data_IF_590945406822
#
_entry.id   IF_590945406822
#
_cell.length_a   1.000
_cell.length_b   1.000
_cell.length_c   1.000
_cell.angle_alpha   90.00
_cell.angle_beta   90.00
_cell.angle_gamma   90.00
#
_symmetry.space_group_name_H-M   'P 1'
#
loop_
_entity.id
_entity.type
_entity.pdbx_description
1 polymer ?
#
# COMPACT_ATOMS: atom_id res chain seq x y z
N UNK A 1 20.37 6.84 -14.38
CA UNK A 1 19.68 5.57 -15.34
C UNK A 1 18.00 6.04 -14.73
N UNK A 2 17.83 5.34 -16.66
CA UNK A 2 16.27 5.49 -16.77
C UNK A 2 16.02 4.02 -16.60
N UNK A 3 14.66 4.16 -16.26
CA UNK A 3 13.89 3.03 -16.18
C UNK A 3 12.08 3.44 -16.49
N UNK A 4 11.31 2.77 -16.94
CA UNK A 4 10.23 2.92 -16.78
C UNK A 4 9.20 2.33 -16.03
N UNK A 5 7.97 2.73 -15.77
CA UNK A 5 7.19 2.67 -14.58
C UNK A 5 5.81 3.16 -14.55
N UNK A 6 4.91 2.83 -13.91
CA UNK A 6 3.51 3.31 -13.68
C UNK A 6 3.18 4.19 -12.74
N UNK A 7 2.43 4.93 -12.89
CA UNK A 7 1.56 5.91 -11.90
C UNK A 7 0.39 5.35 -11.31
N UNK A 8 0.69 5.18 -9.90
CA UNK A 8 -0.49 4.49 -9.28
C UNK A 8 -0.43 5.41 -7.87
N UNK A 9 -1.76 5.31 -7.51
CA UNK A 9 -1.95 5.92 -6.20
C UNK A 9 -1.39 4.75 -5.15
N UNK A 10 -1.30 5.93 -4.11
CA UNK A 10 -0.68 5.24 -2.74
C UNK A 10 -0.94 4.61 -2.18
N UNK A 11 -2.40 4.93 -2.31
CA UNK A 11 -3.58 3.50 -1.06
C UNK A 11 -4.69 4.10 -2.30
N UNK A 12 -4.55 2.40 -2.67
CA UNK A 12 -5.87 1.70 -3.78
C UNK A 12 -6.69 0.53 -3.11
N UNK A 13 -7.80 -0.17 -2.52
CA UNK A 13 -8.59 -0.64 -2.16
C UNK A 13 -9.49 -1.49 -3.65
N UNK A 14 -9.65 -2.74 -4.02
CA UNK A 14 -10.25 -3.39 -4.70
C UNK A 14 -11.42 -3.52 -3.72
N UNK A 15 -12.28 -3.59 -4.09
CA UNK A 15 -13.89 -3.25 -3.79
C UNK A 15 -14.88 -5.18 -4.58
N UNK A 16 -14.81 -5.86 -3.96
CA UNK A 16 -15.64 -7.17 -4.32
C UNK A 16 -16.42 -7.70 -3.39
N UNK A 17 -17.57 -8.89 -3.95
CA UNK A 17 -18.40 -9.47 -3.27
C UNK A 17 -17.97 -10.57 -2.86
N UNK A 18 -18.46 -11.68 -1.83
CA UNK A 18 -18.10 -13.03 -1.67
C UNK A 18 -19.57 -13.77 -1.97
N UNK A 19 -20.51 -13.20 -2.52
CA UNK A 19 -21.61 -13.57 -3.02
C UNK A 19 -22.43 -13.34 -4.08
N UNK A 20 -22.62 -14.52 -4.71
CA UNK A 20 -23.16 -14.61 -6.24
C UNK A 20 -24.61 -14.21 -6.36
N UNK A 21 -24.54 -13.36 -7.29
CA UNK A 21 -25.97 -12.52 -7.72
C UNK A 21 -26.27 -11.62 -8.69
N UNK A 22 -26.98 -11.02 -8.75
CA UNK A 22 -27.45 -9.74 -10.01
C UNK A 22 -26.86 -8.40 -9.05
N UNK A 23 -26.38 -7.63 -9.83
CA UNK A 23 -26.31 -6.77 -9.47
C UNK A 23 -28.21 -5.65 -9.42
N UNK A 24 -28.38 -5.07 -8.79
CA UNK A 24 -29.54 -4.66 -8.58
C UNK A 24 -29.49 -3.20 -8.99
N UNK A 25 -28.92 -2.43 -7.98
CA UNK A 25 -28.55 -0.64 -8.00
C UNK A 25 -26.86 -0.66 -7.98
N UNK A 26 -26.59 0.38 -8.49
CA UNK A 26 -25.46 1.22 -8.63
C UNK A 26 -26.10 2.34 -8.27
N UNK A 27 -24.84 2.99 -6.99
CA UNK A 27 -24.83 4.04 -6.03
C UNK A 27 -23.58 5.40 -6.12
N UNK A 28 -22.70 4.32 -7.24
CA UNK A 28 -21.40 5.33 -7.55
C UNK A 28 -20.88 4.61 -8.76
N UNK A 29 -20.47 5.55 -9.11
CA UNK A 29 -20.12 5.75 -10.68
C UNK A 29 -18.05 6.23 -10.78
N UNK A 30 -17.79 6.74 -12.07
CA UNK A 30 -16.41 6.79 -12.17
C UNK A 30 -16.23 8.09 -11.84
N UNK A 31 -15.11 8.52 -11.01
CA UNK A 31 -14.63 9.75 -10.44
C UNK A 31 -15.80 10.03 -9.40
N UNK A 32 -16.68 9.41 -8.86
CA UNK A 32 -17.64 9.87 -7.92
C UNK A 32 -16.52 10.09 -6.33
N UNK A 33 -16.35 10.69 -5.43
CA UNK A 33 -15.93 10.95 -3.84
C UNK A 33 -16.69 9.91 -3.04
N UNK A 34 -16.63 9.24 -2.59
CA UNK A 34 -17.38 8.07 -1.78
C UNK A 34 -16.59 7.93 -0.41
N UNK A 35 -16.93 7.66 1.03
CA UNK A 35 -16.85 8.04 2.27
C UNK A 35 -16.47 6.45 2.82
N UNK A 36 -15.79 6.34 3.87
CA UNK A 36 -15.83 4.88 4.18
C UNK A 36 -17.41 4.34 4.95
N UNK A 37 -18.19 3.28 4.57
CA UNK A 37 -19.43 3.00 4.67
C UNK A 37 -20.32 3.46 3.85
N UNK A 38 -20.21 4.05 3.01
CA UNK A 38 -20.95 4.70 2.17
C UNK A 38 -21.48 3.03 0.98
N UNK A 39 -22.43 3.18 0.68
CA UNK A 39 -23.37 2.48 -0.19
C UNK A 39 -23.00 2.98 -1.70
N UNK A 40 -22.56 1.67 -2.24
CA UNK A 40 -21.67 2.25 -3.96
C UNK A 40 -22.37 1.04 -4.58
N UNK A 41 -22.74 -0.15 -4.44
CA UNK A 41 -23.98 -1.52 -4.92
C UNK A 41 -24.75 -1.90 -4.00
N UNK A 42 -25.41 -1.91 -4.34
CA UNK A 42 -26.67 -3.19 -4.26
C UNK A 42 -26.72 -4.82 -4.87
N UNK A 43 -27.10 -5.82 -4.69
CA UNK A 43 -27.26 -6.85 -5.45
C UNK A 43 -28.31 -7.76 -4.89
N UNK A 44 -29.44 -7.80 -5.79
CA UNK A 44 -30.77 -8.98 -5.43
C UNK A 44 -30.41 -9.45 -4.21
N UNK A 45 -31.31 -9.34 -3.56
CA UNK A 45 -31.55 -9.58 -2.25
C UNK A 45 -32.50 -10.81 -1.94
N UNK A 46 -33.41 -10.66 -2.64
CA UNK A 46 -34.80 -12.00 -2.31
C UNK A 46 -34.88 -13.17 -2.16
N UNK A 47 -33.44 -13.81 -2.89
CA UNK A 47 -33.00 -15.22 -2.48
C UNK A 47 -32.47 -15.39 -0.99
N UNK A 48 -31.19 -14.22 -0.68
CA UNK A 48 -30.58 -14.12 0.39
C UNK A 48 -31.93 -13.84 1.68
N UNK A 49 -32.62 -12.91 1.26
CA UNK A 49 -33.58 -12.98 2.69
C UNK A 49 -34.44 -14.15 2.65
N UNK A 50 -35.17 -14.76 1.51
CA UNK A 50 -36.09 -15.90 2.22
C UNK A 50 -35.11 -16.96 2.55
N UNK A 51 -33.70 -16.96 1.99
CA UNK A 51 -32.93 -17.77 3.60
C UNK A 51 -32.63 -17.66 4.70
N UNK A 52 -32.83 -16.23 4.76
CA UNK A 52 -32.74 -15.46 6.32
C UNK A 52 -33.81 -15.70 7.12
N UNK A 53 -35.42 -15.98 6.55
CA UNK A 53 -36.53 -15.99 7.17
C UNK A 53 -36.05 -17.78 7.47
N UNK A 54 -36.39 -18.46 6.40
CA UNK A 54 -35.94 -20.14 6.79
C UNK A 54 -35.07 -20.49 8.11
N UNK A 55 -34.00 -19.86 7.62
CA UNK A 55 -32.98 -19.91 9.33
C UNK A 55 -33.31 -19.76 10.65
N UNK A 56 -34.25 -18.58 10.14
CA UNK A 56 -34.63 -17.88 11.60
C UNK A 56 -35.81 -18.67 11.81
N UNK A 57 -36.84 -19.04 11.22
CA UNK A 57 -37.68 -20.26 11.41
C UNK A 57 -37.02 -21.05 11.78
N UNK A 58 -36.02 -21.98 11.47
CA UNK A 58 -35.19 -22.95 12.21
C UNK A 58 -34.84 -22.83 13.13
N UNK A 59 -34.40 -21.68 13.49
CA UNK A 59 -33.94 -21.39 15.14
C UNK A 59 -35.00 -21.20 16.13
N UNK A 60 -35.58 -20.75 15.37
CA UNK A 60 -36.85 -20.69 16.44
C UNK A 60 -37.66 -21.91 17.03
N UNK A 61 -37.86 -22.94 16.06
CA UNK A 61 -38.12 -24.50 16.20
C UNK A 61 -37.27 -24.85 17.30
N UNK A 62 -35.67 -24.93 17.27
CA UNK A 62 -34.54 -25.66 17.82
C UNK A 62 -34.84 -24.72 19.64
N UNK A 63 -34.98 -23.77 19.16
CA UNK A 63 -34.92 -22.77 20.53
C UNK A 63 -36.07 -23.36 21.69
N UNK A 64 -37.45 -23.73 21.00
CA UNK A 64 -38.24 -24.07 21.23
C UNK A 64 -37.97 -25.18 21.84
N UNK A 65 -37.73 -26.21 20.96
CA UNK A 65 -37.49 -27.82 21.85
C UNK A 65 -36.12 -27.47 22.55
N UNK A 66 -35.17 -26.79 22.56
CA UNK A 66 -34.17 -26.37 23.39
C UNK A 66 -35.15 -26.31 24.91
N UNK A 67 -35.83 -25.39 25.28
CA UNK A 67 -36.40 -24.40 26.06
C UNK A 67 -37.41 -25.60 27.04
N UNK A 68 -37.95 -26.61 26.10
CA UNK A 68 -38.83 -27.52 26.52
C UNK A 68 -38.35 -28.46 27.12
N UNK A 69 -37.19 -29.31 26.69
CA UNK A 69 -35.97 -29.95 27.14
C UNK A 69 -35.17 -29.38 28.17
N UNK A 70 -35.06 -28.41 28.47
CA UNK A 70 -34.23 -27.58 29.98
C UNK A 70 -35.31 -27.84 30.26
N UNK A 71 -36.79 -27.29 30.50
CA UNK A 71 -37.82 -27.23 31.86
C UNK A 71 -38.00 -29.18 31.83
N UNK A 72 -37.96 -30.39 31.06
CA UNK A 72 -38.33 -31.25 31.14
C UNK A 72 -37.20 -32.11 32.14
N UNK A 73 -35.81 -31.63 31.64
CA UNK A 73 -34.69 -32.12 32.61
C UNK A 73 -34.42 -31.60 34.10
N UNK A 74 -34.64 -30.30 33.83
CA UNK A 74 -34.84 -29.47 35.47
C UNK A 74 -35.89 -30.10 36.21
N UNK A 75 -36.66 -30.69 35.66
CA UNK A 75 -38.26 -31.41 36.62
C UNK A 75 -37.54 -32.95 36.79
N UNK A 76 -37.31 -33.93 36.17
CA UNK A 76 -36.30 -34.45 36.28
C UNK A 76 -35.21 -34.77 37.18
N UNK A 77 -34.27 -33.68 36.98
CA UNK A 77 -33.23 -33.77 38.02
C UNK A 77 -33.66 -33.27 39.42
N UNK A 78 -34.28 -32.60 39.88
CA UNK A 78 -35.40 -32.53 40.87
C UNK A 78 -35.83 -33.67 41.58
N UNK A 79 -36.57 -34.71 40.91
CA UNK A 79 -37.47 -36.03 41.30
C UNK A 79 -36.32 -37.27 41.67
N UNK A 80 -35.19 -37.10 40.74
CA UNK A 80 -34.24 -38.16 41.11
C UNK A 80 -33.54 -37.24 42.44
N UNK A 81 -33.12 -36.24 42.51
CA UNK A 81 -32.47 -36.13 44.04
C UNK A 81 -33.62 -36.48 44.80
N UNK A 82 -34.64 -36.35 44.93
CA UNK A 82 -35.69 -37.19 45.71
C UNK A 82 -35.93 -38.81 45.94
N UNK A 83 -34.81 -39.30 44.95
CA UNK A 83 -35.51 -40.70 44.23
C UNK A 83 -36.55 -41.09 44.02
N UNK A 84 -37.26 -40.68 43.01
CA UNK A 84 -38.81 -40.23 42.28
C UNK A 84 -38.83 -40.45 40.97
N UNK A 85 -37.58 -41.11 40.66
CA UNK A 85 -37.32 -41.24 39.43
C UNK A 85 -35.99 -42.54 39.35
N UNK A 86 -35.88 -42.93 38.18
CA UNK A 86 -34.29 -44.17 38.24
C UNK A 86 -33.31 -43.58 37.44
N UNK A 87 -31.99 -43.83 37.30
CA UNK A 87 -31.11 -43.17 36.95
C UNK A 87 -31.18 -42.91 35.49
N UNK A 88 -31.82 -44.42 35.08
CA UNK A 88 -31.78 -44.45 33.09
C UNK A 88 -33.14 -43.39 33.14
N UNK A 89 -33.72 -42.63 33.57
CA UNK A 89 -34.77 -41.75 33.25
C UNK A 89 -34.22 -40.50 33.60
N UNK A 90 -33.25 -40.27 34.35
CA UNK A 90 -32.15 -38.85 34.40
C UNK A 90 -31.35 -38.77 33.67
N UNK A 91 -30.76 -40.23 33.10
CA UNK A 91 -29.71 -39.93 32.06
C UNK A 91 -30.33 -39.84 30.22
N UNK A 92 -31.67 -40.31 30.13
CA UNK A 92 -32.59 -40.30 28.92
C UNK A 92 -32.76 -38.77 29.23
N UNK A 93 -33.50 -37.84 29.69
CA UNK A 93 -33.72 -36.48 30.03
C UNK A 93 -32.17 -35.71 30.19
N UNK A 94 -31.02 -35.80 30.58
CA UNK A 94 -30.02 -35.39 30.64
C UNK A 94 -29.59 -35.26 28.97
N UNK A 95 -29.83 -36.63 28.32
CA UNK A 95 -29.33 -36.80 26.95
C UNK A 95 -30.48 -36.01 26.19
N UNK A 96 -31.14 -36.39 25.49
CA UNK A 96 -32.41 -35.00 25.12
C UNK A 96 -32.01 -33.88 25.04
N UNK A 97 -31.61 -33.33 26.63
CA UNK A 97 -31.44 -31.62 26.90
C UNK A 97 -30.38 -31.04 26.14
N UNK A 98 -28.94 -31.99 26.27
CA UNK A 98 -28.09 -31.84 25.50
C UNK A 98 -27.76 -32.07 23.77
N UNK A 99 -28.96 -33.07 23.47
CA UNK A 99 -28.99 -33.20 21.96
C UNK A 99 -30.03 -31.75 21.62
N UNK A 100 -30.73 -31.25 22.62
CA UNK A 100 -31.48 -30.22 21.69
C UNK A 100 -30.95 -28.62 21.99
N UNK A 101 -29.96 -28.95 23.27
CA UNK A 101 -28.47 -27.68 23.18
C UNK A 101 -27.93 -27.62 21.41
N UNK A 102 -27.22 -28.52 21.33
CA UNK A 102 -26.51 -28.79 20.20
C UNK A 102 -27.39 -28.63 19.15
N UNK A 103 -28.31 -28.88 19.30
CA UNK A 103 -29.05 -28.32 17.51
C UNK A 103 -29.57 -27.23 17.69
N UNK A 104 -29.89 -26.70 18.78
CA UNK A 104 -29.80 -24.64 18.94
C UNK A 104 -29.05 -24.24 18.28
N UNK A 105 -27.45 -24.31 19.21
CA UNK A 105 -26.35 -23.80 18.60
C UNK A 105 -25.75 -24.07 17.37
N UNK A 106 -26.37 -25.37 17.14
CA UNK A 106 -25.79 -25.54 15.12
C UNK A 106 -26.76 -24.55 14.76
N UNK A 107 -27.87 -24.55 15.01
CA UNK A 107 -29.15 -23.77 14.05
C UNK A 107 -28.70 -22.14 14.39
N UNK A 108 -28.19 -21.39 15.36
CA UNK A 108 -27.63 -20.52 16.20
C UNK A 108 -26.55 -19.55 14.67
N UNK A 109 -25.90 -20.94 14.74
CA UNK A 109 -24.60 -20.86 14.01
C UNK A 109 -24.88 -20.69 12.51
N UNK A 110 -26.03 -21.27 11.84
CA UNK A 110 -26.68 -21.41 10.59
C UNK A 110 -26.66 -19.52 10.56
N UNK A 111 -27.80 -19.37 11.20
CA UNK A 111 -28.50 -17.91 10.99
C UNK A 111 -27.35 -17.26 11.16
N UNK A 112 -26.29 -17.15 12.22
CA UNK A 112 -25.16 -15.92 11.52
C UNK A 112 -24.30 -16.07 10.16
N UNK A 113 -24.36 -17.51 9.58
CA UNK A 113 -24.03 -17.66 8.69
C UNK A 113 -24.52 -16.67 7.23
N UNK A 114 -26.01 -16.93 7.64
CA UNK A 114 -26.82 -16.36 6.47
C UNK A 114 -26.91 -15.15 6.58
N UNK A 115 -27.20 -14.52 7.65
CA UNK A 115 -26.88 -13.35 8.05
C UNK A 115 -25.82 -12.40 7.88
N UNK A 116 -24.63 -13.29 7.30
CA UNK A 116 -23.45 -12.32 7.09
C UNK A 116 -23.58 -12.44 5.34
N UNK A 117 -23.62 -13.16 4.66
CA UNK A 117 -23.99 -13.38 3.43
C UNK A 117 -25.21 -12.45 3.03
N UNK A 118 -26.12 -12.22 3.30
CA UNK A 118 -27.03 -10.86 3.10
C UNK A 118 -26.32 -9.81 3.47
N UNK A 119 -25.48 -9.75 4.43
CA UNK A 119 -24.80 -8.23 4.51
C UNK A 119 -23.84 -8.02 3.49
N UNK A 120 -23.29 -9.17 2.86
CA UNK A 120 -22.23 -8.98 1.95
C UNK A 120 -22.78 -8.97 0.18
N UNK A 121 -24.30 -8.66 0.27
CA UNK A 121 -25.30 -8.19 -0.74
C UNK A 121 -25.54 -6.77 -0.89
N UNK A 122 -24.50 -5.98 0.36
CA UNK A 122 -24.77 -4.58 0.46
C UNK A 122 -22.78 -3.91 0.12
N UNK A 123 -22.78 -3.65 -0.86
CA UNK A 123 -21.71 -2.95 -1.13
C UNK A 123 -21.12 -2.16 -0.77
N UNK A 124 -19.94 -1.81 0.22
CA UNK A 124 -19.75 -0.19 1.14
C UNK A 124 -18.51 -0.23 0.45
N UNK A 125 -17.78 1.24 0.50
CA UNK A 125 -16.60 1.63 0.44
C UNK A 125 -15.75 1.35 1.74
N UNK A 126 -14.50 0.42 1.48
CA UNK A 126 -13.75 0.06 2.91
C UNK A 126 -13.11 1.71 3.42
N UNK A 127 -13.06 2.41 2.25
CA UNK A 127 -12.19 3.84 2.76
C UNK A 127 -12.67 4.82 2.24
N UNK A 128 -12.39 6.34 2.50
CA UNK A 128 -12.56 7.72 1.64
C UNK A 128 -11.88 7.38 0.47
N UNK A 129 -12.43 8.11 -0.47
CA UNK A 129 -11.28 8.17 -1.55
C UNK A 129 -12.35 8.58 -3.03
N UNK A 130 -11.83 8.29 -3.99
CA UNK A 130 -12.17 8.54 -5.76
C UNK A 130 -12.64 7.05 -5.96
N UNK A 131 -13.55 6.43 -6.45
CA UNK A 131 -13.72 5.77 -7.65
C UNK A 131 -12.75 5.85 -9.06
N UNK A 132 -11.74 4.99 -8.62
CA UNK A 132 -11.26 4.87 -10.07
C UNK A 132 -11.61 3.86 -11.38
N UNK A 133 -12.24 2.60 -10.88
CA UNK A 133 -12.81 1.83 -11.70
C UNK A 133 -14.09 1.33 -11.59
N UNK A 134 -15.22 1.10 -12.01
CA UNK A 134 -16.26 0.28 -12.07
C UNK A 134 -16.30 -0.76 -13.46
N UNK A 135 -16.02 -2.31 -12.86
CA UNK A 135 -15.99 -3.17 -13.43
C UNK A 135 -17.35 -3.76 -13.52
N UNK A 136 -18.53 -3.19 -12.89
CA UNK A 136 -19.64 -4.21 -12.97
C UNK A 136 -21.12 -3.06 -13.90
N UNK A 137 -21.91 -3.99 -14.23
CA UNK A 137 -23.04 -2.91 -14.62
C UNK A 137 -24.55 -3.04 -14.06
N UNK A 138 -25.75 -2.62 -13.40
CA UNK A 138 -26.61 -2.67 -13.42
C UNK A 138 -27.15 -3.71 -14.35
N UNK A 139 -27.87 -5.33 -13.43
CA UNK A 139 -28.15 -6.15 -14.03
C UNK A 139 -27.79 -7.75 -14.58
N UNK A 140 -26.47 -7.21 -14.04
CA UNK A 140 -24.97 -7.90 -14.26
C UNK A 140 -25.02 -8.97 -13.25
N UNK A 141 -24.99 -10.37 -13.49
CA UNK A 141 -24.98 -11.34 -12.64
C UNK A 141 -23.15 -11.62 -12.45
N UNK A 142 -22.91 -11.45 -11.47
CA UNK A 142 -21.76 -11.45 -11.20
C UNK A 142 -21.67 -12.89 -9.90
N UNK A 143 -20.59 -13.70 -10.30
CA UNK A 143 -20.36 -14.88 -9.80
C UNK A 143 -19.56 -15.14 -8.92
N UNK A 144 -19.07 -14.97 -7.52
CA UNK A 144 -18.41 -15.53 -5.93
C UNK A 144 -17.62 -16.72 -6.32
N UNK A 145 -16.23 -17.12 -6.63
CA UNK A 145 -16.01 -18.64 -7.06
C UNK A 145 -14.72 -18.35 -6.25
N UNK A 146 -13.94 -19.24 -7.02
CA UNK A 146 -12.54 -19.31 -6.42
C UNK A 146 -11.44 -17.61 -6.31
N UNK A 147 -12.21 -16.68 -7.41
CA UNK A 147 -11.58 -15.60 -7.13
C UNK A 147 -12.67 -14.76 -6.67
N UNK A 148 -12.37 -13.83 -5.86
CA UNK A 148 -13.59 -12.46 -5.91
C UNK A 148 -13.63 -11.57 -6.83
N UNK A 149 -14.48 -11.41 -7.72
CA UNK A 149 -14.64 -10.54 -8.63
C UNK A 149 -14.47 -9.06 -8.18
N UNK A 150 -13.53 -8.27 -9.03
CA UNK A 150 -13.39 -6.57 -8.47
C UNK A 150 -14.49 -6.22 -9.18
N UNK A 151 -15.45 -5.22 -8.31
CA UNK A 151 -16.77 -4.35 -8.57
C UNK A 151 -15.75 -2.95 -8.98
N UNK A 152 -15.11 -2.59 -7.99
CA UNK A 152 -14.63 -1.38 -7.54
C UNK A 152 -13.33 -1.13 -7.43
N UNK A 153 -12.54 -0.22 -7.82
CA UNK A 153 -11.43 0.05 -7.27
C UNK A 153 -11.45 1.84 -6.86
N UNK A 154 -10.82 1.94 -6.01
CA UNK A 154 -10.70 3.22 -5.25
C UNK A 154 -10.14 3.71 -4.39
N UNK A 155 -9.39 4.59 -5.07
CA UNK A 155 -8.19 5.78 -4.60
C UNK A 155 -8.59 6.26 -3.27
N UNK A 156 -7.46 6.40 -2.33
CA UNK A 156 -7.66 7.13 -0.96
C UNK A 156 -7.57 8.81 -1.45
N UNK A 157 -6.42 9.25 -1.93
CA UNK A 157 -6.10 10.04 -2.10
C UNK A 157 -5.12 10.52 -3.83
N UNK A 158 -5.62 11.41 -4.71
CA UNK A 158 -5.10 11.77 -6.01
C UNK A 158 -4.09 12.38 -5.97
N UNK A 159 -3.99 13.42 -4.41
CA UNK A 159 -2.73 14.34 -4.51
C UNK A 159 -1.12 13.79 -4.23
N UNK A 160 -1.48 12.81 -3.74
CA UNK A 160 -0.28 11.54 -3.29
C UNK A 160 -0.12 10.80 -4.35
N UNK A 161 0.79 10.94 -5.31
CA UNK A 161 0.76 9.30 -6.55
C UNK A 161 1.87 8.56 -6.08
N UNK A 162 2.15 7.23 -6.40
CA UNK A 162 3.93 7.06 -6.63
C UNK A 162 3.88 6.86 -7.92
N UNK A 163 5.09 6.06 -8.32
CA UNK A 163 5.44 5.73 -9.63
C UNK A 163 6.47 4.73 -8.98
N UNK A 164 5.74 3.55 -9.49
CA UNK A 164 6.30 1.91 -9.42
C UNK A 164 7.30 2.22 -10.59
N UNK A 165 8.65 1.83 -10.61
CA UNK A 165 9.54 1.69 -11.96
C UNK A 165 10.42 0.55 -11.70
N UNK A 166 9.97 -0.03 -12.50
CA UNK A 166 10.80 -1.46 -13.30
C UNK A 166 11.73 -1.22 -13.34
N UNK A 167 13.07 -1.53 -13.13
CA UNK A 167 14.59 -1.41 -12.75
C UNK A 167 14.81 -2.62 -13.02
N UNK A 168 15.97 -3.02 -14.50
CA UNK A 168 16.79 -4.11 -14.49
C UNK A 168 17.54 -4.53 -13.04
N UNK A 169 17.92 -6.24 -13.09
CA UNK A 169 18.66 -6.69 -11.86
C UNK A 169 20.36 -5.80 -12.34
N UNK A 170 20.57 -5.39 -13.85
CA UNK A 170 22.19 -5.03 -13.66
C UNK A 170 22.13 -3.92 -12.92
N UNK A 171 21.22 -2.63 -12.97
CA UNK A 171 21.14 -1.74 -12.31
C UNK A 171 20.63 -1.07 -10.59
N UNK A 172 19.98 -1.92 -10.52
CA UNK A 172 19.26 -1.96 -9.11
C UNK A 172 20.48 -2.21 -7.94
N UNK A 173 21.69 -2.43 -8.10
CA UNK A 173 22.47 -2.25 -7.27
C UNK A 173 23.13 -0.86 -6.81
N UNK A 174 23.04 -0.09 -7.90
CA UNK A 174 23.00 1.50 -7.99
C UNK A 174 21.90 2.59 -6.87
N UNK A 175 20.73 1.98 -6.88
CA UNK A 175 19.50 2.59 -6.61
C UNK A 175 19.44 2.45 -5.04
N UNK A 176 18.98 3.54 -4.50
CA UNK A 176 19.28 3.50 -2.57
C UNK A 176 18.06 4.30 -2.59
N UNK A 177 17.29 4.10 -1.37
CA UNK A 177 16.42 4.48 -0.72
C UNK A 177 16.76 6.45 -0.76
N UNK A 178 16.29 7.62 -0.73
CA UNK A 178 16.01 9.11 -0.72
C UNK A 178 17.05 9.58 -1.77
N UNK A 179 17.38 9.16 -2.85
CA UNK A 179 17.76 9.14 -4.42
C UNK A 179 16.92 10.07 -4.93
N UNK A 180 17.51 11.26 -5.72
CA UNK A 180 16.62 11.73 -6.11
C UNK A 180 15.79 11.22 -7.45
N UNK A 181 15.15 11.36 -7.99
CA UNK A 181 14.00 10.97 -9.41
C UNK A 181 13.61 12.19 -9.83
N UNK A 182 14.13 12.20 -11.24
CA UNK A 182 13.15 13.14 -12.41
C UNK A 182 12.44 12.23 -13.53
N UNK A 183 10.93 12.34 -13.34
CA UNK A 183 10.08 11.82 -14.26
C UNK A 183 9.10 12.89 -15.44
N UNK A 184 9.16 12.35 -16.38
CA UNK A 184 7.98 12.79 -17.52
C UNK A 184 7.02 12.03 -17.85
N UNK A 185 5.63 11.98 -17.99
CA UNK A 185 4.14 10.99 -18.20
C UNK A 185 4.75 11.25 -19.58
N UNK A 186 3.90 10.12 -20.17
CA UNK A 186 3.59 10.36 -22.01
C UNK A 186 2.39 11.23 -22.05
N UNK A 187 1.69 11.58 -21.07
CA UNK A 187 0.81 12.38 -21.30
C UNK A 187 0.92 13.83 -21.49
N UNK A 188 1.91 14.52 -20.36
CA UNK A 188 2.82 16.07 -20.77
C UNK A 188 4.34 15.23 -21.09
N UNK A 189 5.29 15.20 -22.07
CA UNK A 189 6.11 15.04 -22.52
C UNK A 189 7.12 16.16 -22.28
N UNK A 190 6.75 17.57 -22.26
CA UNK A 190 7.52 18.95 -22.26
C UNK A 190 7.18 19.15 -20.54
N UNK A 191 6.38 18.33 -19.57
CA UNK A 191 6.40 18.60 -18.09
C UNK A 191 7.40 17.78 -17.45
N UNK A 192 8.29 17.90 -16.53
CA UNK A 192 9.24 17.33 -15.31
C UNK A 192 8.62 17.62 -14.51
N UNK A 193 8.25 16.36 -13.63
CA UNK A 193 7.81 16.38 -12.48
C UNK A 193 9.20 15.55 -11.25
N UNK A 194 9.41 16.01 -10.00
CA UNK A 194 10.60 15.29 -9.32
C UNK A 194 9.19 14.47 -8.15
N UNK A 195 10.68 13.86 -7.22
CA UNK A 195 10.15 12.83 -6.75
C UNK A 195 12.04 11.91 -6.13
N UNK A 196 10.87 11.61 -5.32
CA UNK A 196 12.25 10.93 -3.91
C UNK A 196 12.20 9.22 -4.17
N UNK A 197 12.92 8.29 -4.23
CA UNK A 197 12.84 6.61 -4.34
C UNK A 197 12.47 7.00 -2.74
N UNK A 198 11.66 5.92 -2.37
CA UNK A 198 10.69 5.92 -1.07
C UNK A 198 11.37 4.16 -0.51
N UNK A 199 11.40 3.59 -1.66
CA UNK A 199 11.65 2.02 -1.26
C UNK A 199 11.83 0.96 -2.78
N UNK A 200 13.15 0.40 -2.20
CA UNK A 200 12.94 -0.33 -3.56
C UNK A 200 12.55 -1.85 -2.59
N UNK A 201 11.73 -2.46 -3.43
CA UNK A 201 11.14 -3.62 -3.13
C UNK A 201 12.15 -4.89 -3.59
N UNK A 202 11.78 -5.58 -2.74
CA UNK A 202 13.14 -6.97 -2.45
C UNK A 202 12.83 -8.23 -3.39
N UNK A 203 11.10 -7.97 -4.06
CA UNK A 203 10.80 -9.38 -5.02
C UNK A 203 11.16 -8.97 -6.26
N UNK A 204 11.47 -9.29 -6.92
CA UNK A 204 12.21 -9.62 -7.96
C UNK A 204 10.84 -10.02 -9.20
N UNK A 205 10.49 -9.36 -9.90
CA UNK A 205 9.66 -9.85 -10.77
C UNK A 205 10.26 -10.41 -12.35
N UNK A 206 9.97 -11.44 -12.91
CA UNK A 206 10.28 -12.12 -14.25
C UNK A 206 9.44 -11.89 -15.27
N UNK A 207 9.55 -11.14 -16.18
CA UNK A 207 8.93 -11.01 -17.17
C UNK A 207 9.47 -11.33 -18.41
N UNK A 208 9.30 -12.55 -19.30
CA UNK A 208 9.52 -12.91 -20.63
C UNK A 208 11.42 -12.83 -20.66
N UNK A 209 11.53 -13.57 -19.61
CA UNK A 209 12.94 -13.70 -18.91
C UNK A 209 14.00 -12.81 -18.83
N UNK A 210 13.20 -11.05 -18.87
CA UNK A 210 13.70 -10.19 -18.13
C UNK A 210 13.27 -10.40 -16.45
N UNK A 211 14.32 -10.12 -15.72
CA UNK A 211 14.05 -9.82 -14.46
C UNK A 211 14.18 -8.38 -13.93
N UNK A 212 13.37 -8.02 -13.12
CA UNK A 212 13.25 -6.55 -12.64
C UNK A 212 13.23 -6.36 -11.82
N UNK A 213 13.40 -5.84 -10.66
CA UNK A 213 12.65 -5.16 -9.23
C UNK A 213 12.16 -3.70 -9.33
N UNK A 214 10.78 -4.15 -8.59
CA UNK A 214 10.10 -2.48 -8.45
C UNK A 214 10.63 -1.16 -7.64
N UNK A 215 10.92 0.00 -8.16
CA UNK A 215 11.24 1.09 -7.08
C UNK A 215 9.80 2.13 -6.77
N UNK A 216 9.54 2.12 -5.52
CA UNK A 216 9.00 3.10 -5.44
C UNK A 216 8.81 4.32 -5.20
N UNK A 217 8.60 5.26 -6.24
CA UNK A 217 9.22 6.69 -6.06
C UNK A 217 7.62 7.54 -5.52
N UNK A 218 8.18 8.66 -4.95
CA UNK A 218 7.05 9.41 -4.41
C UNK A 218 6.60 10.48 -5.60
N UNK A 219 5.90 10.93 -5.68
CA UNK A 219 5.10 11.68 -6.80
C UNK A 219 4.15 12.33 -6.23
N UNK A 220 4.08 13.70 -6.01
CA UNK A 220 3.47 14.97 -5.81
C UNK A 220 2.80 15.16 -6.46
N UNK A 221 1.49 15.26 -6.50
CA UNK A 221 -0.14 15.66 -7.82
C UNK A 221 -0.90 16.89 -7.10
N UNK A 222 -0.36 18.19 -6.60
CA UNK A 222 -0.86 18.97 -6.38
C UNK A 222 -1.99 19.51 -7.34
N UNK A 223 -1.87 19.46 -8.82
CA UNK A 223 -2.29 19.90 -9.80
C UNK A 223 -3.49 19.00 -10.08
N UNK A 224 -3.43 17.45 -9.92
CA UNK A 224 -4.23 16.56 -10.54
C UNK A 224 -3.77 16.10 -11.50
N UNK A 225 -2.86 16.63 -12.03
CA UNK A 225 -2.09 16.34 -13.38
C UNK A 225 -1.66 14.79 -13.72
N UNK A 226 -1.10 13.96 -12.66
CA UNK A 226 -0.97 12.96 -12.86
C UNK A 226 -2.14 11.63 -12.39
N UNK A 227 -2.43 11.10 -13.46
CA UNK A 227 -3.78 9.90 -13.04
C UNK A 227 -3.37 8.68 -13.00
N UNK A 228 -4.08 7.94 -12.46
CA UNK A 228 -3.49 6.24 -11.91
C UNK A 228 -3.76 5.50 -13.45
N UNK A 229 -2.55 4.97 -13.70
CA UNK A 229 -2.02 4.11 -15.00
C UNK A 229 -1.20 4.64 -16.12
N UNK A 230 -1.13 6.25 -15.69
CA UNK A 230 0.02 6.81 -16.59
C UNK A 230 1.65 6.12 -16.84
N UNK A 231 2.03 5.93 -18.14
CA UNK A 231 3.27 5.33 -18.16
C UNK A 231 4.35 6.11 -17.65
N UNK A 232 5.20 6.54 -17.31
CA UNK A 232 6.24 7.41 -16.66
C UNK A 232 7.46 6.74 -16.83
N UNK A 233 8.21 7.68 -17.69
CA UNK A 233 9.57 7.46 -17.81
C UNK A 233 10.55 8.35 -16.64
N UNK A 234 11.35 7.03 -16.32
CA UNK A 234 12.10 7.85 -14.96
C UNK A 234 13.76 7.69 -14.93
N UNK A 235 14.04 9.11 -14.58
CA UNK A 235 15.68 8.91 -14.66
C UNK A 235 15.94 9.40 -12.83
N UNK A 236 16.69 8.12 -12.46
CA UNK A 236 16.81 8.01 -11.26
C UNK A 236 18.88 8.16 -11.56
N UNK A 237 18.95 9.19 -10.27
CA UNK A 237 20.09 10.53 -10.23
C UNK A 237 20.94 9.42 -9.18
N UNK A 238 21.97 8.62 -9.44
CA UNK A 238 22.65 7.36 -8.67
C UNK A 238 24.01 7.73 -7.62
N UNK A 239 24.82 9.07 -8.64
CA UNK A 239 26.08 9.85 -8.18
C UNK A 239 25.14 11.29 -8.38
N UNK A 240 25.16 11.99 -7.44
CA UNK A 240 25.63 13.57 -6.88
C UNK A 240 26.72 13.70 -6.90
N UNK A 241 27.89 13.98 -7.78
CA UNK A 241 28.98 14.47 -7.28
C UNK A 241 28.85 15.48 -7.26
N UNK A 242 28.56 16.58 -5.91
CA UNK A 242 28.89 18.40 -6.19
C UNK A 242 30.02 18.48 -6.85
N UNK A 243 29.54 18.66 -7.79
CA UNK A 243 31.01 19.66 -8.94
C UNK A 243 30.97 21.11 -8.00
N UNK A 244 32.00 21.11 -7.04
CA UNK A 244 32.06 22.68 -6.62
C UNK A 244 32.68 23.34 -8.16
N UNK A 245 31.81 23.89 -8.60
CA UNK A 245 32.27 24.89 -10.14
C UNK A 245 32.89 25.97 -9.37
N UNK A 246 34.52 25.89 -9.80
CA UNK A 246 35.18 26.44 -9.10
C UNK A 246 35.48 27.75 -10.50
N UNK A 247 35.50 28.83 -10.29
CA UNK A 247 35.67 29.96 -11.67
C UNK A 247 36.97 29.51 -12.10
N UNK A 248 37.29 29.58 -13.41
CA UNK A 248 38.14 29.26 -14.28
C UNK A 248 39.38 30.49 -13.42
N UNK A 249 38.88 31.45 -13.44
CA UNK A 249 40.07 32.77 -12.69
C UNK A 249 40.46 32.51 -11.83
N UNK A 250 39.90 31.00 -10.65
CA UNK A 250 40.80 30.49 -9.82
C UNK A 250 41.66 29.30 -9.66
N UNK A 251 41.78 28.80 -10.97
CA UNK A 251 42.68 27.71 -11.28
C UNK A 251 44.22 28.69 -11.95
N UNK A 252 44.34 29.71 -12.29
CA UNK A 252 44.86 30.84 -12.80
C UNK A 252 45.54 31.80 -11.65
N UNK A 253 44.89 31.98 -10.38
CA UNK A 253 45.39 32.94 -9.70
C UNK A 253 46.47 32.25 -8.63
N UNK A 254 47.78 33.42 -8.81
CA UNK A 254 48.95 32.98 -8.19
C UNK A 254 49.20 33.97 -6.91
N UNK A 255 48.95 33.37 -6.55
CA UNK A 255 49.37 34.74 -4.67
C UNK A 255 50.41 35.01 -5.27
N UNK A 256 50.57 36.62 -5.21
CA UNK A 256 51.97 37.32 -4.85
C UNK A 256 52.11 37.42 -3.10
N UNK A 257 54.02 37.34 -3.27
CA UNK A 257 54.20 37.42 -1.47
C UNK A 257 53.42 38.59 -0.76
N UNK A 258 53.23 39.66 -1.43
CA UNK A 258 52.45 40.69 -0.26
C UNK A 258 51.38 39.89 0.10
N UNK A 259 50.15 39.55 -0.67
CA UNK A 259 48.97 38.78 -0.56
C UNK A 259 49.05 38.12 0.61
N UNK A 260 50.31 36.89 0.55
CA UNK A 260 50.63 35.97 1.26
C UNK A 260 51.16 36.45 2.56
N UNK A 261 51.79 37.77 2.72
CA UNK A 261 52.44 38.39 3.99
C UNK A 261 51.53 39.08 4.71
N UNK A 262 49.93 39.31 4.20
CA UNK A 262 48.53 40.26 4.53
C UNK A 262 48.09 38.99 5.08
N UNK A 263 48.10 37.88 4.86
CA UNK A 263 46.93 36.84 5.48
C UNK A 263 47.87 35.66 6.27
N UNK A 264 49.31 36.19 6.61
CA UNK A 264 49.89 35.82 7.54
C UNK A 264 50.54 33.99 7.26
N UNK A 265 50.86 33.72 6.10
CA UNK A 265 51.18 32.65 5.33
C UNK A 265 52.34 32.90 4.37
N UNK A 266 53.11 31.69 4.61
CA UNK A 266 54.76 31.58 3.88
C UNK A 266 54.58 30.87 2.67
N UNK A 267 55.02 31.57 1.83
CA UNK A 267 54.91 30.45 0.38
C UNK A 267 55.69 29.26 0.92
N UNK A 268 55.18 27.99 0.27
CA UNK A 268 55.49 26.73 0.61
C UNK A 268 56.25 26.33 -0.71
N UNK A 269 57.30 26.11 -0.46
CA UNK A 269 58.17 25.74 -1.67
C UNK A 269 57.63 24.48 -2.69
N UNK A 270 56.85 24.80 -4.41
CA UNK A 270 56.28 24.02 -4.81
C UNK A 270 57.81 22.79 -5.13
N UNK A 271 56.74 21.61 -4.75
CA UNK A 271 57.70 20.67 -5.43
C UNK A 271 57.68 20.07 -6.65
N UNK A 272 58.83 20.35 -7.57
CA UNK A 272 58.90 20.36 -8.91
C UNK A 272 58.66 18.99 -9.52
N UNK A 273 57.74 18.06 -9.07
CA UNK A 273 57.58 16.67 -9.92
C UNK A 273 55.38 16.54 -10.67
N UNK A 274 55.07 17.77 -10.40
CA UNK A 274 53.47 17.94 -11.14
C UNK A 274 54.02 17.41 -12.29
N UNK A 275 52.64 16.16 -12.65
CA UNK A 275 52.90 15.82 -14.02
C UNK A 275 52.15 16.84 -14.77
N UNK A 276 52.81 16.40 -16.25
CA UNK A 276 52.38 17.62 -17.25
C UNK A 276 50.71 17.41 -17.76
N UNK A 277 50.37 19.15 -16.88
CA UNK A 277 48.77 19.12 -17.30
C UNK A 277 48.51 19.14 -15.77
N UNK A 278 48.87 19.28 -14.59
CA UNK A 278 48.00 19.35 -13.29
C UNK A 278 48.50 21.07 -12.85
N UNK A 279 47.44 21.66 -12.65
CA UNK A 279 47.27 23.08 -11.91
C UNK A 279 46.85 22.67 -10.37
N UNK A 280 47.95 23.57 -9.84
CA UNK A 280 48.02 23.79 -8.20
C UNK A 280 46.24 24.35 -8.38
N UNK A 281 45.52 24.47 -7.11
CA UNK A 281 44.56 24.78 -6.29
C UNK A 281 45.06 25.53 -5.33
N UNK A 282 45.22 26.99 -4.90
CA UNK A 282 45.15 27.24 -3.50
C UNK A 282 43.52 28.02 -2.47
N UNK A 283 43.33 26.73 -1.69
CA UNK A 283 42.74 26.67 -0.65
C UNK A 283 42.78 27.16 0.52
N UNK A 284 41.66 28.15 1.17
CA UNK A 284 41.75 28.43 2.60
C UNK A 284 40.99 27.28 3.43
N UNK A 285 41.62 26.15 4.15
CA UNK A 285 41.29 25.95 4.53
C UNK A 285 40.74 26.10 6.30
N UNK A 286 39.30 26.46 6.62
CA UNK A 286 38.65 26.72 7.92
C UNK A 286 38.33 25.60 8.45
N UNK A 287 39.80 25.63 9.51
CA UNK A 287 39.78 24.40 10.60
C UNK A 287 38.95 25.32 11.95
N UNK A 288 37.79 24.67 12.01
CA UNK A 288 37.39 24.84 13.27
C UNK A 288 38.20 24.16 14.74
N UNK A 289 39.04 25.43 14.90
CA UNK A 289 39.84 25.18 16.77
C UNK A 289 41.28 24.62 16.18
N UNK A 290 42.30 25.54 15.45
CA UNK A 290 43.36 25.15 16.09
C UNK A 290 44.23 26.70 15.31
N UNK A 291 45.08 27.43 15.93
CA UNK A 291 45.82 28.51 15.32
C UNK A 291 46.55 28.40 14.57
N UNK A 292 46.48 29.05 13.50
CA UNK A 292 47.43 29.81 12.39
C UNK A 292 47.19 28.04 10.76
N UNK A 293 46.62 28.89 10.15
CA UNK A 293 46.23 27.83 9.10
C UNK A 293 47.28 27.93 7.87
N UNK A 294 47.46 26.82 7.87
CA UNK A 294 48.32 26.30 6.45
C UNK A 294 47.48 26.26 5.13
N UNK A 295 47.61 27.09 3.98
CA UNK A 295 47.04 26.71 2.62
C UNK A 295 48.09 25.47 1.99
N UNK A 296 47.46 24.65 1.56
CA UNK A 296 47.87 23.03 1.25
C UNK A 296 47.15 23.36 -0.61
N UNK A 297 48.46 23.06 -1.27
CA UNK A 297 48.13 22.58 -2.29
C UNK A 297 47.53 21.17 -2.94
N UNK A 298 46.28 21.29 -3.58
CA UNK A 298 45.93 20.22 -3.83
C UNK A 298 46.00 19.67 -5.36
N UNK A 299 45.83 18.45 -5.84
CA UNK A 299 46.06 17.96 -7.45
C UNK A 299 44.71 18.58 -7.52
N UNK A 300 44.67 19.30 -8.71
CA UNK A 300 43.64 19.66 -9.64
C UNK A 300 43.22 18.04 -10.37
N UNK A 301 42.25 17.42 -9.59
CA UNK A 301 41.43 15.62 -10.57
C UNK A 301 41.05 16.26 -11.81
N UNK A 302 41.76 15.45 -12.79
CA UNK A 302 40.96 15.45 -14.28
C UNK A 302 39.83 14.81 -14.66
#
# INVERSE_FOLDING_TARGET
>A
MTATGTVEPVTQVEVGTQVSGIIDKLYADYNDQVKAGQLIAEMDKVTLQAELESAQAQLASSKTEYEYQTKNYARTKTLHEKQLVSDAEYDQAFYLYETARNAYEQSQAAMVKVKRNLGYATITSPIDGVVISRAVEEGQTVAAGFETPTLFTIANDLTQMQVVADVDEADIGQVADGQRVQFSVDAYPDDTFEGTVLQVRLEATTESNVVTYEVVIDAPNPDLKLKPGLTANVTIFTLEKRRNSRPDQALRFVPNAELLGEIGLTAVETDSQAAPGSRELWVKEERRSAPAGYMQALPAAT
#
